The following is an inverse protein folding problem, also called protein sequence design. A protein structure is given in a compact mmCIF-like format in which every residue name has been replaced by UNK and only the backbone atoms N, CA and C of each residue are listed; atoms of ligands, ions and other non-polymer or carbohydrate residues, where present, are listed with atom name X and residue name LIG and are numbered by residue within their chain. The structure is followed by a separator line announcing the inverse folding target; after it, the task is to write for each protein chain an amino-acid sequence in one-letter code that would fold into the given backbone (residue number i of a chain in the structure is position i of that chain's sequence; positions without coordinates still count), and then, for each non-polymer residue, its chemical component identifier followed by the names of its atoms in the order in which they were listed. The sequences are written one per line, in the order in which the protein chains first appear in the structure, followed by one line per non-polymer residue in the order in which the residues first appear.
data_IF_575944500354
#
_entry.id   IF_575944500354
#
_cell.length_a   1.000
_cell.length_b   1.000
_cell.length_c   1.000
_cell.angle_alpha   90.00
_cell.angle_beta   90.00
_cell.angle_gamma   90.00
#
_symmetry.space_group_name_H-M   'P 1'
#
loop_
_entity.id
_entity.type
_entity.pdbx_description
1 polymer ?
#
# COMPACT_ATOMS: atom_id res chain seq x y z
N UNK A 1 4.48 -4.67 -6.54
CA UNK A 1 3.28 -5.24 -7.57
C UNK A 1 2.50 -3.55 -7.54
N UNK A 2 1.83 -3.58 -6.70
CA UNK A 2 0.94 -2.52 -6.30
C UNK A 2 1.18 -1.29 -7.05
N UNK A 3 2.35 -0.39 -6.53
CA UNK A 3 2.66 0.67 -6.93
C UNK A 3 3.15 0.58 -8.15
N UNK A 4 3.49 -0.45 -9.11
CA UNK A 4 3.73 -0.51 -10.36
C UNK A 4 2.58 -1.17 -11.51
N UNK A 5 1.08 -1.43 -10.77
CA UNK A 5 0.18 -1.58 -11.28
C UNK A 5 -0.38 -0.11 -11.93
N UNK A 6 -0.62 0.62 -10.58
CA UNK A 6 -1.09 1.88 -10.14
C UNK A 6 -0.69 3.07 -11.30
N UNK A 7 1.13 3.19 -11.39
CA UNK A 7 2.05 3.62 -11.96
C UNK A 7 1.31 4.04 -13.13
N UNK A 8 1.54 2.76 -13.96
CA UNK A 8 1.21 2.03 -15.38
C UNK A 8 0.10 2.03 -15.94
N UNK A 9 -0.83 1.57 -14.77
CA UNK A 9 -2.66 1.95 -15.29
C UNK A 9 -2.82 3.58 -15.45
N UNK A 10 -2.76 4.33 -14.58
CA UNK A 10 -2.91 5.66 -14.28
C UNK A 10 -2.31 6.53 -15.90
N UNK A 11 -1.13 6.33 -16.06
CA UNK A 11 -0.94 6.62 -17.61
C UNK A 11 -1.30 5.64 -18.94
N UNK A 12 -1.63 4.54 -18.64
CA UNK A 12 -2.66 3.40 -19.76
C UNK A 12 -3.97 4.44 -20.45
N UNK A 13 -4.56 4.71 -18.61
CA UNK A 13 -5.73 5.08 -18.69
C UNK A 13 -6.32 6.23 -18.55
N UNK A 14 -5.28 7.40 -19.11
CA UNK A 14 -4.74 8.86 -19.56
C UNK A 14 -4.71 9.21 -21.18
N UNK A 15 -3.51 8.15 -21.58
CA UNK A 15 -3.71 7.86 -22.93
C UNK A 15 -5.11 7.72 -23.83
N UNK A 16 -5.63 6.72 -23.31
CA UNK A 16 -6.96 6.15 -23.93
C UNK A 16 -8.10 6.43 -23.50
N UNK A 17 -8.21 7.39 -22.02
CA UNK A 17 -9.59 8.35 -22.05
C UNK A 17 -10.17 8.84 -23.05
N UNK A 18 -10.04 9.21 -24.52
CA UNK A 18 -10.44 9.81 -25.57
C UNK A 18 -11.50 8.85 -25.96
N UNK A 19 -11.33 7.64 -25.50
CA UNK A 19 -11.99 6.46 -26.47
C UNK A 19 -13.35 5.76 -25.60
N UNK A 20 -12.81 6.21 -24.40
CA UNK A 20 -13.86 5.72 -22.89
C UNK A 20 -15.11 5.99 -22.97
N UNK A 21 -15.94 5.94 -23.17
CA UNK A 21 -17.46 6.59 -23.40
C UNK A 21 -18.11 6.12 -22.25
N UNK A 22 -18.47 7.97 -21.50
CA UNK A 22 -18.84 8.04 -20.28
C UNK A 22 -19.57 7.48 -19.73
N UNK A 23 -20.59 6.46 -20.24
CA UNK A 23 -21.63 5.62 -19.36
C UNK A 23 -21.22 4.85 -19.40
N UNK A 24 -20.05 4.11 -19.58
CA UNK A 24 -19.20 2.59 -19.26
C UNK A 24 -18.04 2.52 -18.68
N UNK A 25 -18.16 3.89 -18.65
CA UNK A 25 -16.05 4.21 -17.77
C UNK A 25 -15.46 3.40 -16.95
N UNK A 26 -16.79 2.79 -15.85
CA UNK A 26 -16.15 2.31 -14.53
C UNK A 26 -15.48 0.81 -15.02
N UNK A 27 -16.65 0.28 -15.76
CA UNK A 27 -16.09 -1.00 -16.79
C UNK A 27 -15.26 -1.28 -16.99
N UNK A 28 -15.03 0.24 -18.09
CA UNK A 28 -13.72 0.37 -19.33
C UNK A 28 -12.72 -0.16 -18.23
N UNK A 29 -12.29 0.98 -17.12
CA UNK A 29 -11.22 0.84 -16.54
C UNK A 29 -10.75 -0.67 -15.62
N UNK A 30 -11.45 -0.45 -15.17
CA UNK A 30 -11.41 -2.06 -14.45
C UNK A 30 -10.95 -3.30 -15.24
N UNK A 31 -11.20 -3.35 -16.74
CA UNK A 31 -10.87 -3.95 -17.52
C UNK A 31 -9.90 -3.96 -17.81
N UNK A 32 -9.14 -2.94 -18.58
CA UNK A 32 -7.95 -2.56 -18.50
C UNK A 32 -7.09 -2.64 -17.21
N UNK A 33 -7.29 -2.32 -16.13
CA UNK A 33 -6.81 -2.59 -15.36
C UNK A 33 -6.50 -4.22 -14.63
N UNK A 34 -7.43 -4.86 -15.04
CA UNK A 34 -6.80 -6.02 -15.03
C UNK A 34 -6.41 -6.79 -15.74
N UNK A 35 -6.70 -6.27 -17.58
CA UNK A 35 -5.67 -7.43 -18.12
C UNK A 35 -4.38 -6.61 -17.88
N UNK A 36 -3.84 -5.90 -17.13
CA UNK A 36 -2.34 -4.86 -17.22
C UNK A 36 -2.10 -6.14 -16.01
N UNK A 37 -2.89 -6.64 -14.70
CA UNK A 37 -2.56 -7.30 -13.75
C UNK A 37 -2.40 -8.72 -14.31
N UNK A 38 -3.02 -9.13 -15.29
CA UNK A 38 -2.74 -10.81 -15.45
C UNK A 38 -1.69 -10.52 -16.49
N UNK A 39 -1.15 -9.54 -17.03
CA UNK A 39 -0.21 -9.66 -18.10
C UNK A 39 0.71 -9.57 -17.09
N UNK A 40 1.23 -8.68 -16.20
CA UNK A 40 2.05 -8.73 -14.53
C UNK A 40 2.07 -10.65 -14.63
N UNK A 41 1.41 -10.85 -14.14
CA UNK A 41 1.17 -11.87 -13.14
C UNK A 41 2.06 -13.20 -14.11
N UNK A 42 1.24 -13.09 -15.48
CA UNK A 42 1.91 -14.03 -16.61
C UNK A 42 3.21 -13.60 -16.66
N UNK A 43 4.07 -12.60 -16.69
CA UNK A 43 5.34 -12.14 -16.99
C UNK A 43 6.39 -12.71 -16.03
N UNK A 44 5.59 -12.24 -14.46
CA UNK A 44 6.51 -13.38 -13.53
C UNK A 44 6.11 -14.43 -13.42
N UNK A 45 5.07 -15.19 -14.06
CA UNK A 45 5.26 -16.82 -13.97
C UNK A 45 6.75 -17.18 -14.70
N UNK A 46 6.58 -16.82 -16.06
CA UNK A 46 7.66 -16.88 -17.13
C UNK A 46 9.38 -16.79 -16.30
N UNK A 47 9.57 -15.75 -15.54
CA UNK A 47 11.00 -15.50 -15.34
C UNK A 47 11.11 -15.96 -13.61
N UNK A 48 10.22 -15.73 -12.78
CA UNK A 48 10.25 -15.86 -11.33
C UNK A 48 8.85 -16.90 -10.78
N UNK A 49 9.04 -18.41 -10.87
CA UNK A 49 7.97 -19.21 -10.23
C UNK A 49 7.38 -19.11 -8.53
N UNK A 50 8.52 -18.96 -8.10
CA UNK A 50 8.37 -19.46 -6.70
C UNK A 50 7.56 -17.65 -6.42
N UNK A 51 8.22 -16.44 -7.05
CA UNK A 51 7.24 -15.38 -6.47
C UNK A 51 5.59 -15.23 -6.55
N UNK A 52 5.73 -15.76 -8.21
CA UNK A 52 4.13 -15.91 -8.98
C UNK A 52 3.29 -16.16 -8.35
N UNK A 53 3.61 -17.90 -7.55
CA UNK A 53 2.55 -18.74 -6.67
C UNK A 53 1.89 -17.76 -5.30
N UNK A 54 3.02 -16.66 -4.51
CA UNK A 54 2.73 -15.97 -3.85
C UNK A 54 1.77 -14.71 -4.62
N UNK A 55 2.01 -14.08 -5.69
CA UNK A 55 1.72 -12.91 -6.05
C UNK A 55 0.14 -13.21 -7.16
N UNK A 56 0.12 -14.62 -6.77
CA UNK A 56 -0.92 -15.17 -7.36
C UNK A 56 -2.38 -14.87 -6.82
N UNK A 57 -2.39 -15.08 -5.56
CA UNK A 57 -3.45 -14.83 -4.09
C UNK A 57 -3.69 -12.77 -4.07
N UNK A 58 -2.42 -12.02 -4.48
CA UNK A 58 -2.40 -10.59 -4.15
C UNK A 58 -2.75 -10.11 -5.63
N UNK A 59 -2.93 -10.76 -6.59
CA UNK A 59 -3.66 -10.49 -7.87
C UNK A 59 -5.17 -9.92 -8.43
N UNK A 60 -5.81 -10.91 -7.46
CA UNK A 60 -7.18 -10.80 -7.19
C UNK A 60 -7.27 -9.13 -6.43
N UNK A 61 -6.84 -8.51 -4.79
CA UNK A 61 -6.95 -8.47 -3.92
C UNK A 61 -6.70 -7.05 -5.04
N UNK A 62 -5.37 -6.47 -6.09
CA UNK A 62 -4.94 -5.68 -6.11
C UNK A 62 -6.16 -5.07 -7.58
N UNK A 63 -6.69 -6.03 -8.07
CA UNK A 63 -7.68 -5.66 -8.95
C UNK A 63 -9.20 -4.93 -8.25
N UNK A 64 -9.69 -5.95 -6.99
CA UNK A 64 -10.75 -5.27 -6.66
C UNK A 64 -10.12 -3.90 -5.92
N UNK A 65 -9.34 -3.59 -5.57
CA UNK A 65 -8.57 -2.44 -4.62
C UNK A 65 -9.58 -0.75 -5.11
N UNK A 66 -10.04 -0.64 -4.11
CA UNK A 66 -10.40 1.23 -4.11
C UNK A 66 -9.69 1.69 -4.46
N UNK A 67 -8.06 2.13 -3.98
CA UNK A 67 -7.10 2.98 -4.27
C UNK A 67 -6.89 3.30 -5.81
N UNK A 68 -7.14 1.80 -6.55
CA UNK A 68 -6.49 2.08 -7.83
C UNK A 68 -7.79 2.72 -8.79
N UNK A 69 -8.98 2.33 -8.51
CA UNK A 69 -10.35 2.73 -8.94
C UNK A 69 -10.37 4.30 -8.79
N UNK A 70 -10.60 4.37 -7.28
CA UNK A 70 -10.34 5.70 -7.09
C UNK A 70 -9.57 6.96 -7.97
N UNK A 71 -8.13 6.43 -7.81
CA UNK A 71 -6.93 7.93 -8.29
C UNK A 71 -7.38 7.50 -9.88
N UNK A 72 -7.29 6.49 -10.77
CA UNK A 72 -7.88 6.65 -12.32
C UNK A 72 -9.28 7.46 -12.40
N UNK A 73 -10.14 7.02 -12.01
CA UNK A 73 -11.44 8.19 -11.92
C UNK A 73 -11.10 9.53 -11.57
N UNK A 74 -10.42 10.26 -10.27
CA UNK A 74 -9.97 11.17 -9.98
C UNK A 74 -9.27 11.85 -10.72
N UNK A 75 -8.52 11.38 -11.26
CA UNK A 75 -7.11 11.72 -11.53
C UNK A 75 -6.57 11.46 -12.99
N UNK A 76 -6.54 10.26 -12.85
CA UNK A 76 -6.40 9.96 -14.93
C UNK A 76 -6.81 10.17 -15.99
N UNK A 77 -8.49 10.47 -15.27
CA UNK A 77 -9.15 10.81 -17.04
C UNK A 77 -9.20 12.23 -16.79
N UNK A 78 -8.56 13.19 -16.22
CA UNK A 78 -8.75 14.88 -16.00
C UNK A 78 -7.32 15.27 -15.99
N UNK A 79 -6.18 14.32 -16.57
CA UNK A 79 -4.86 14.85 -16.41
C UNK A 79 -3.91 13.78 -17.94
N UNK A 80 -2.64 14.88 -17.90
CA UNK A 80 -2.35 14.47 -18.85
C UNK A 80 -1.21 13.08 -18.16
N UNK A 81 -0.85 12.14 -19.14
CA UNK A 81 0.27 10.87 -18.81
C UNK A 81 1.12 11.32 -17.86
N UNK A 82 2.20 12.15 -18.14
CA UNK A 82 3.30 12.71 -17.33
C UNK A 82 2.49 12.49 -15.46
N UNK A 83 1.99 13.52 -15.21
CA UNK A 83 0.93 13.55 -14.03
C UNK A 83 0.49 12.45 -13.09
N UNK A 84 -0.34 11.77 -14.21
CA UNK A 84 -1.01 10.66 -13.68
C UNK A 84 0.15 9.68 -13.41
N UNK A 85 1.23 9.51 -14.40
CA UNK A 85 2.35 8.46 -13.87
C UNK A 85 2.96 9.00 -11.99
N UNK A 86 3.33 10.25 -12.02
CA UNK A 86 3.95 10.85 -11.10
C UNK A 86 2.61 10.66 -9.39
N UNK A 87 1.25 11.14 -9.92
CA UNK A 87 0.08 10.57 -8.64
C UNK A 87 -0.07 9.28 -8.91
N UNK A 88 0.35 8.52 -9.22
CA UNK A 88 0.16 7.39 -9.45
C UNK A 88 1.38 6.49 -8.06
N UNK A 89 2.65 6.96 -8.62
CA UNK A 89 3.66 6.56 -7.41
C UNK A 89 3.71 7.28 -6.41
N UNK A 90 3.24 8.64 -6.57
CA UNK A 90 3.05 9.70 -5.34
C UNK A 90 2.48 8.43 -3.76
N UNK A 91 0.86 8.30 -5.19
CA UNK A 91 -0.13 8.37 -3.26
C UNK A 91 0.57 6.61 -3.14
N UNK A 92 0.64 5.69 -3.60
CA UNK A 92 1.37 4.45 -3.70
C UNK A 92 2.68 4.02 -3.19
N UNK A 93 3.74 5.11 -2.91
CA UNK A 93 4.60 5.62 -1.87
C UNK A 93 3.85 5.87 -0.65
N UNK A 94 3.20 6.85 -0.62
CA UNK A 94 2.65 7.36 0.86
C UNK A 94 1.74 6.21 1.36
N UNK A 95 1.24 5.31 0.72
CA UNK A 95 0.75 4.48 1.02
C UNK A 95 1.62 3.19 2.14
N UNK A 96 2.58 3.15 1.33
CA UNK A 96 3.89 2.41 1.89
C UNK A 96 4.51 2.74 2.91
N UNK A 97 4.66 4.32 2.81
CA UNK A 97 5.44 4.73 4.32
C UNK A 97 4.57 4.69 5.15
N UNK A 98 3.08 4.95 5.12
CA UNK A 98 2.05 4.65 6.57
C UNK A 98 2.24 3.35 6.97
N UNK A 99 2.47 2.44 5.96
CA UNK A 99 2.92 1.08 6.29
C UNK A 99 3.90 0.68 6.99
N UNK A 100 4.89 1.29 6.88
CA UNK A 100 5.77 1.32 7.48
C UNK A 100 5.94 1.11 8.45
N UNK A 101 5.70 3.05 8.93
CA UNK A 101 5.54 3.51 10.01
C UNK A 101 4.74 2.44 10.88
N UNK A 102 3.58 2.08 10.89
CA UNK A 102 2.37 1.29 11.51
C UNK A 102 3.24 0.05 11.73
N UNK A 103 4.17 -0.97 10.74
CA UNK A 103 4.81 -2.18 11.42
C UNK A 103 6.01 -1.47 12.36
N UNK A 104 6.70 -1.02 12.13
CA UNK A 104 7.60 -0.37 13.21
C UNK A 104 7.00 -0.39 14.65
N UNK A 105 6.03 0.57 14.96
CA UNK A 105 4.85 0.67 15.68
C UNK A 105 4.81 -0.80 16.37
N UNK A 106 3.64 -1.59 15.47
CA UNK A 106 3.63 -3.08 15.76
C UNK A 106 4.38 -3.61 16.09
N UNK A 107 5.95 -4.21 15.49
CA UNK A 107 6.90 -5.45 15.93
C UNK A 107 7.36 -4.39 17.09
N UNK A 108 7.92 -3.50 17.46
CA UNK A 108 8.27 -2.58 18.94
C UNK A 108 7.46 -3.25 19.90
N UNK A 109 6.05 -2.97 20.16
CA UNK A 109 5.20 -3.28 21.16
C UNK A 109 4.38 -4.38 21.16
N UNK A 110 4.84 -5.32 19.75
CA UNK A 110 3.77 -6.43 19.90
C UNK A 110 5.15 -8.12 20.62
N UNK A 111 6.54 -7.57 19.82
CA UNK A 111 7.23 -9.01 19.72
C UNK A 111 8.33 -8.30 20.89
N UNK A 112 8.68 -7.05 20.88
CA UNK A 112 9.81 -6.92 21.43
C UNK A 112 11.00 -6.32 20.43
N UNK A 113 10.69 -6.16 19.81
CA UNK A 113 11.92 -6.84 18.29
C UNK A 113 11.77 -5.27 17.55
N UNK A 114 13.11 -4.77 17.00
CA UNK A 114 12.52 -4.30 15.65
C UNK A 114 13.41 -4.81 14.71
N UNK A 115 12.97 -4.99 13.84
CA UNK A 115 13.49 -6.28 12.16
C UNK A 115 14.01 -4.74 11.16
N UNK A 116 14.49 -4.57 11.29
CA UNK A 116 15.40 -3.26 10.28
C UNK A 116 15.77 -3.84 9.01
N UNK A 117 14.67 -3.49 8.21
CA UNK A 117 15.76 -4.53 6.83
C UNK A 117 16.88 -3.30 6.27
N UNK A 118 18.24 -4.09 6.37
CA UNK A 118 19.28 -3.20 6.02
C UNK A 118 19.67 -3.73 5.05
N UNK A 119 19.08 -4.63 3.70
CA UNK A 119 19.42 -5.00 2.66
C UNK A 119 18.07 -5.56 1.99
N UNK A 120 18.66 -6.09 0.77
CA UNK A 120 17.62 -7.22 0.22
C UNK A 120 17.33 -8.35 0.63
N UNK A 121 18.49 -8.62 1.20
CA UNK A 121 18.45 -10.11 2.26
C UNK A 121 18.89 -9.92 3.59
N UNK A 122 19.34 -9.19 4.23
CA UNK A 122 19.63 -8.51 5.29
C UNK A 122 18.63 -8.46 6.65
N UNK A 123 18.50 -8.98 7.66
CA UNK A 123 17.03 -8.45 8.85
C UNK A 123 18.14 -8.13 9.61
N UNK A 124 17.92 -7.36 10.29
CA UNK A 124 18.74 -6.84 11.39
C UNK A 124 17.99 -6.70 12.92
N UNK A 125 17.58 -7.98 13.88
CA UNK A 125 16.29 -7.79 15.23
C UNK A 125 17.06 -7.55 15.96
N UNK A 126 16.86 -6.13 16.36
CA UNK A 126 16.94 -4.98 17.06
C UNK A 126 16.11 -5.71 18.68
N UNK A 127 16.70 -6.33 19.72
CA UNK A 127 15.99 -6.49 20.85
C UNK A 127 15.99 -5.25 21.49
N UNK A 128 14.59 -4.58 21.46
CA UNK A 128 14.54 -3.35 21.90
C UNK A 128 14.32 -3.23 23.30
N UNK A 129 13.61 -4.16 23.86
CA UNK A 129 13.70 -4.47 25.57
C UNK A 129 14.78 -5.30 26.37
N UNK A 130 15.18 -5.09 27.12
CA UNK A 130 16.47 -5.67 27.88
C UNK A 130 16.31 -6.90 28.86
N UNK A 131 16.86 -8.03 28.56
CA UNK A 131 16.47 -8.84 29.57
C UNK A 131 15.57 -8.83 30.98
N UNK A 132 15.63 -7.57 31.43
CA UNK A 132 15.50 -7.01 32.98
C UNK A 132 14.22 -6.65 32.78
N UNK A 133 13.65 -6.26 32.16
CA UNK A 133 12.25 -5.60 31.96
C UNK A 133 11.44 -7.61 31.73
N UNK A 134 11.97 -8.75 31.18
CA UNK A 134 11.05 -9.59 30.88
C UNK A 134 11.27 -10.15 32.17
N UNK A 135 12.32 -10.29 33.03
CA UNK A 135 12.64 -10.65 34.23
C UNK A 135 11.60 -9.60 35.28
N UNK A 136 11.24 -8.73 35.12
CA UNK A 136 10.27 -7.70 35.60
C UNK A 136 8.75 -7.73 35.48
N UNK A 137 8.50 -9.21 34.63
CA UNK A 137 7.08 -9.46 34.36
C UNK A 137 6.53 -8.62 32.97
N UNK A 138 7.25 -7.98 31.86
CA UNK A 138 6.86 -7.77 30.84
C UNK A 138 6.76 -9.18 30.04
N UNK A 139 5.34 -9.20 29.50
CA UNK A 139 4.89 -10.18 28.51
C UNK A 139 4.44 -9.55 27.40
N UNK A 140 5.67 -9.92 26.20
CA UNK A 140 5.40 -9.91 24.87
C UNK A 140 3.55 -9.36 24.33
N UNK A 141 2.89 -8.36 23.90
CA UNK A 141 1.44 -8.25 23.73
C UNK A 141 1.16 -8.68 22.95
N UNK A 142 1.04 -10.13 22.84
CA UNK A 142 -0.01 -10.64 21.07
C UNK A 142 -0.92 -9.91 20.75
N UNK A 143 -2.03 -8.60 21.74
CA UNK A 143 -3.00 -8.35 20.99
C UNK A 143 -2.13 -7.59 19.78
N UNK A 144 -1.50 -6.47 19.83
CA UNK A 144 -0.85 -5.72 19.41
C UNK A 144 0.20 -6.32 17.82
N UNK A 145 -0.34 -7.10 17.56
CA UNK A 145 -0.24 -8.11 16.27
C UNK A 145 -1.28 -8.12 15.59
N UNK A 146 -3.06 -8.28 16.11
CA UNK A 146 -4.05 -8.31 15.77
C UNK A 146 -4.34 -6.99 14.58
N UNK A 147 -5.26 -7.15 13.86
CA UNK A 147 -5.66 -6.24 12.70
C UNK A 147 -6.02 -5.27 13.16
N UNK A 148 -7.25 -5.37 14.58
CA UNK A 148 -8.03 -4.45 15.46
C UNK A 148 -6.54 -3.09 15.92
N UNK A 149 -5.78 -3.64 16.32
CA UNK A 149 -4.63 -2.37 16.90
C UNK A 149 -4.15 -2.06 15.39
N UNK A 150 -3.58 -2.81 14.51
CA UNK A 150 -3.56 -1.54 13.19
C UNK A 150 -4.16 -0.87 12.96
N UNK A 151 -5.41 -0.82 12.66
CA UNK A 151 -6.36 1.12 12.88
C UNK A 151 -6.59 1.96 13.72
N UNK A 152 -6.40 1.26 14.67
CA UNK A 152 -6.07 2.08 16.24
C UNK A 152 -5.01 3.04 16.18
N UNK A 153 -3.31 1.93 15.92
CA UNK A 153 -2.40 2.89 15.07
C UNK A 153 -2.58 3.82 13.95
N UNK A 154 -3.33 3.37 13.44
CA UNK A 154 -3.43 4.56 11.92
C UNK A 154 -4.34 5.84 11.94
N UNK A 155 -5.28 5.00 13.09
CA UNK A 155 -5.94 6.58 13.89
C UNK A 155 -5.06 7.68 14.36
N UNK A 156 -4.50 7.32 15.20
CA UNK A 156 -3.70 7.84 16.20
C UNK A 156 -2.51 8.04 15.30
N UNK A 157 -1.79 7.80 14.33
CA UNK A 157 -0.88 8.61 13.12
C UNK A 157 -1.76 9.84 12.57
N UNK A 158 -3.27 9.40 12.21
CA UNK A 158 -4.00 10.36 11.46
C UNK A 158 -4.38 11.43 12.21
N UNK A 159 -4.69 10.89 13.50
CA UNK A 159 -4.78 12.43 14.59
C UNK A 159 -3.35 13.44 14.89
N UNK A 160 -2.94 12.49 15.15
CA UNK A 160 -1.04 13.47 15.25
C UNK A 160 -0.51 14.01 14.08
N UNK A 161 -1.07 13.97 12.86
CA UNK A 161 -0.99 14.65 11.34
C UNK A 161 -1.98 15.79 11.07
N UNK A 162 -3.27 15.40 11.97
CA UNK A 162 -4.36 16.17 11.90
C UNK A 162 -3.67 17.70 12.77
N UNK A 163 -3.77 17.39 14.14
CA UNK A 163 -3.49 18.31 15.09
C UNK A 163 -2.16 18.81 15.12
N UNK A 164 -1.17 18.61 13.80
CA UNK A 164 0.28 19.14 13.24
C UNK A 164 -0.35 19.98 12.36
N UNK A 165 -1.46 19.58 11.24
CA UNK A 165 -1.96 20.77 9.95
C UNK A 165 -3.65 20.95 9.86
N UNK A 166 -3.83 21.85 10.79
CA UNK A 166 -4.78 22.22 11.26
C UNK A 166 -5.74 22.55 9.91
N UNK A 167 -5.38 22.86 8.91
CA UNK A 167 -5.77 23.09 7.33
C UNK A 167 -6.28 21.96 6.80
N UNK A 168 -6.05 20.91 7.46
CA UNK A 168 -6.26 19.66 6.56
C UNK A 168 -8.07 18.93 7.46
N UNK A 169 -8.40 19.98 8.82
CA UNK A 169 -9.23 19.50 9.00
C UNK A 169 -10.85 20.19 8.39
N UNK A 170 -11.72 19.33 8.09
CA UNK A 170 -12.63 20.24 7.46
C UNK A 170 -13.17 21.03 8.21
N UNK A 171 -13.53 22.31 7.43
CA UNK A 171 -14.32 23.26 8.53
C UNK A 171 -16.24 22.71 8.04
N UNK A 172 -16.68 22.59 9.13
CA UNK A 172 -17.86 21.98 9.03
C UNK A 172 -18.64 23.52 9.30
#
# INVERSE_FOLDING_TARGET
GVLTVIAMGNVIISLIRDLIPSRVRIIAQLVIVAGLVIIVDQVLKAFVYDVSKQLSVFVGLIITNCIVMGRLEAFAMANKPWPSFLDGVGNSLGYGIILMIVSIIREIFGAGTLTIPTGINTVYVLHVFPQSFYDLGYVNNGLMILPPMALIVVGMIVWAQRTWRPKLQESN
#
